data_IF_932118503246
#
_entry.id   IF_932118503246
#
_cell.length_a   1.000
_cell.length_b   1.000
_cell.length_c   1.000
_cell.angle_alpha   90.00
_cell.angle_beta   90.00
_cell.angle_gamma   90.00
#
_symmetry.space_group_name_H-M   'P 1'
#
loop_
_entity.id
_entity.type
_entity.pdbx_description
1 polymer ?
#
# COMPACT_ATOMS: atom_id res chain seq x y z
N UNK A 1 50.54 28.18 -0.81
CA UNK A 1 48.49 28.92 -0.20
C UNK A 1 47.98 27.77 -0.48
N UNK A 2 47.23 26.85 0.81
CA UNK A 2 46.19 25.35 0.77
C UNK A 2 45.22 26.25 0.28
N UNK A 3 44.36 24.74 0.08
CA UNK A 3 42.67 25.28 -0.29
C UNK A 3 42.52 25.31 -1.70
N UNK A 4 41.80 24.13 -2.46
CA UNK A 4 40.36 23.93 -2.37
C UNK A 4 40.15 23.05 -2.86
N UNK A 5 39.41 21.48 -2.06
CA UNK A 5 38.94 20.54 -2.85
C UNK A 5 37.62 21.20 -3.07
N UNK A 6 37.09 20.84 -4.40
CA UNK A 6 36.07 20.48 -4.75
C UNK A 6 35.28 19.68 -4.18
N UNK A 7 34.51 19.79 -2.76
CA UNK A 7 33.47 19.48 -2.50
C UNK A 7 33.31 17.85 -3.01
N UNK A 8 33.15 16.83 -2.19
CA UNK A 8 32.57 15.94 -2.87
C UNK A 8 30.92 15.87 -2.50
N UNK A 9 30.35 16.36 -3.32
CA UNK A 9 28.52 16.10 -3.54
C UNK A 9 28.36 14.96 -3.72
N UNK A 10 27.97 13.77 -2.73
CA UNK A 10 27.42 12.35 -3.66
C UNK A 10 26.50 12.33 -4.55
N UNK A 11 26.43 11.60 -5.37
CA UNK A 11 25.80 11.95 -6.37
C UNK A 11 24.23 11.38 -5.75
N UNK A 12 23.50 12.29 -5.28
CA UNK A 12 21.78 11.67 -4.61
C UNK A 12 21.04 11.94 -6.13
N UNK A 13 20.82 10.36 -6.59
CA UNK A 13 20.04 10.56 -7.57
C UNK A 13 18.58 10.27 -6.90
N UNK A 14 18.01 11.85 -6.42
CA UNK A 14 17.20 11.69 -6.04
C UNK A 14 15.82 11.76 -7.29
N UNK A 15 15.79 10.64 -7.77
CA UNK A 15 14.91 10.81 -8.82
C UNK A 15 13.82 9.39 -9.36
N UNK A 16 14.43 8.35 -7.91
CA UNK A 16 13.38 7.14 -8.25
C UNK A 16 12.74 7.04 -6.99
N UNK A 17 12.81 7.90 -6.06
CA UNK A 17 12.06 8.33 -4.73
C UNK A 17 10.15 8.40 -5.05
N UNK A 18 10.12 8.45 -5.76
CA UNK A 18 8.46 8.76 -6.11
C UNK A 18 8.16 7.46 -6.85
N UNK A 19 7.47 7.14 -6.05
CA UNK A 19 6.02 6.00 -6.75
C UNK A 19 5.67 4.63 -6.88
N UNK A 20 6.59 3.88 -6.50
CA UNK A 20 5.97 2.00 -6.68
C UNK A 20 5.04 2.22 -5.14
N UNK A 21 3.72 2.08 -5.26
CA UNK A 21 2.85 1.73 -5.05
C UNK A 21 2.48 0.12 -4.84
N UNK A 22 3.14 -0.10 -3.52
CA UNK A 22 3.15 -2.04 -3.54
C UNK A 22 2.11 -2.31 -2.30
N UNK A 23 0.69 -2.65 -2.93
CA UNK A 23 -0.09 -3.04 -1.70
C UNK A 23 0.23 -4.65 -1.36
N UNK A 24 1.21 -5.20 -1.81
CA UNK A 24 1.56 -6.66 -1.95
C UNK A 24 2.58 -6.84 -0.49
N UNK A 25 3.29 -5.82 -0.02
CA UNK A 25 3.85 -5.32 0.88
C UNK A 25 3.42 -5.24 2.30
N UNK A 26 1.96 -4.42 2.13
CA UNK A 26 1.54 -4.06 2.89
C UNK A 26 0.52 -5.67 3.60
N UNK A 27 -0.20 -6.13 2.56
CA UNK A 27 -0.86 -7.29 2.75
C UNK A 27 0.10 -8.55 3.39
N UNK A 28 1.22 -8.87 2.80
CA UNK A 28 1.99 -9.84 3.58
C UNK A 28 2.85 -9.16 4.37
N UNK A 29 2.68 -8.14 4.91
CA UNK A 29 2.73 -7.70 6.46
C UNK A 29 1.90 -8.09 7.69
N UNK A 30 0.81 -7.99 7.29
CA UNK A 30 -0.46 -8.38 7.94
C UNK A 30 -1.01 -9.44 7.88
N UNK A 31 -0.53 -10.18 6.94
CA UNK A 31 -0.71 -11.99 6.78
C UNK A 31 0.69 -12.36 7.91
N UNK A 32 1.74 -12.03 7.80
CA UNK A 32 2.83 -12.36 9.00
C UNK A 32 2.49 -11.90 10.44
N UNK A 33 2.20 -10.43 10.56
CA UNK A 33 1.56 -9.42 12.34
C UNK A 33 0.30 -10.43 12.46
N UNK A 34 -0.50 -11.41 11.81
CA UNK A 34 -1.78 -11.59 12.42
C UNK A 34 -1.53 -13.35 11.99
N UNK A 35 -0.04 -13.70 12.00
CA UNK A 35 0.28 -15.66 11.38
C UNK A 35 -0.83 -16.44 10.62
N UNK A 36 -1.66 -15.35 9.84
CA UNK A 36 -2.53 -15.98 8.54
C UNK A 36 -1.69 -16.87 8.26
N UNK A 37 -2.50 -18.35 7.35
CA UNK A 37 -1.75 -18.78 6.42
C UNK A 37 -2.20 -18.28 4.61
N UNK A 38 -2.94 -17.16 4.20
CA UNK A 38 -3.65 -16.54 2.72
C UNK A 38 -4.33 -15.62 3.51
N UNK A 39 -4.25 -15.01 1.93
CA UNK A 39 -4.87 -14.02 1.75
C UNK A 39 -6.81 -14.46 2.25
N UNK A 40 -6.64 -15.08 1.65
CA UNK A 40 -8.35 -15.80 2.34
C UNK A 40 -8.83 -15.65 3.22
N UNK A 41 -7.83 -15.91 4.30
CA UNK A 41 -7.62 -15.67 6.08
C UNK A 41 -7.71 -14.21 6.05
N UNK A 42 -6.56 -13.41 5.85
CA UNK A 42 -6.84 -12.19 5.33
C UNK A 42 -8.17 -11.51 5.03
N UNK A 43 -8.73 -11.92 4.38
CA UNK A 43 -9.43 -11.28 3.93
C UNK A 43 -11.68 -11.70 4.86
N UNK A 44 -11.52 -12.41 5.85
CA UNK A 44 -12.37 -12.96 6.64
C UNK A 44 -11.91 -12.17 7.82
N UNK A 45 -10.64 -11.97 8.50
CA UNK A 45 -10.03 -10.83 9.29
C UNK A 45 -10.86 -9.68 9.00
N UNK A 46 -10.03 -9.26 8.09
CA UNK A 46 -10.54 -8.11 7.37
C UNK A 46 -12.44 -7.55 7.35
N UNK A 47 -13.18 -8.97 7.33
CA UNK A 47 -14.62 -8.48 7.05
C UNK A 47 -14.52 -8.05 5.15
N UNK A 48 -13.74 -8.36 4.74
CA UNK A 48 -13.68 -8.36 3.25
C UNK A 48 -13.80 -9.75 2.54
N UNK A 49 -14.66 -9.40 1.42
CA UNK A 49 -14.39 -10.50 0.34
C UNK A 49 -12.97 -11.24 -0.09
N UNK A 50 -12.74 -12.17 -0.59
CA UNK A 50 -11.19 -12.57 -1.02
C UNK A 50 -11.21 -11.89 -2.76
N UNK A 51 -12.20 -11.62 -3.07
CA UNK A 51 -11.69 -10.66 -4.61
C UNK A 51 -11.11 -9.35 -4.11
N UNK A 52 -11.38 -8.89 -3.34
CA UNK A 52 -11.18 -7.11 -3.25
C UNK A 52 -9.54 -7.67 -2.89
N UNK A 53 -9.03 -8.40 -1.78
CA UNK A 53 -7.88 -8.77 -1.39
C UNK A 53 -6.58 -9.42 -2.80
N UNK A 54 -7.09 -10.37 -3.76
CA UNK A 54 -6.74 -10.93 -4.80
C UNK A 54 -6.64 -9.30 -6.21
N UNK A 55 -8.07 -8.53 -6.00
CA UNK A 55 -7.79 -7.28 -6.71
C UNK A 55 -6.80 -6.15 -6.08
N UNK A 56 -6.71 -6.54 -4.82
CA UNK A 56 -5.13 -5.35 -4.63
C UNK A 56 -4.10 -5.76 -4.92
N UNK A 57 -4.03 -7.08 -4.89
CA UNK A 57 -2.71 -7.63 -5.39
C UNK A 57 -1.86 -7.76 -7.16
N UNK A 58 -3.08 -7.66 -6.89
CA UNK A 58 -2.89 -7.36 -8.93
C UNK A 58 -3.16 -5.85 -9.48
N UNK A 59 -2.97 -5.04 -8.39
CA UNK A 59 -2.76 -3.49 -8.49
C UNK A 59 -4.55 -3.26 -9.74
N UNK A 60 -5.30 -4.03 -9.44
CA UNK A 60 -6.72 -3.86 -10.26
C UNK A 60 -7.67 -2.86 -9.46
N UNK A 61 -7.93 -3.22 -7.93
CA UNK A 61 -8.54 -2.13 -7.09
C UNK A 61 -7.51 -1.50 -6.30
N UNK A 62 -7.47 0.07 -5.88
CA UNK A 62 -7.07 0.81 -4.91
C UNK A 62 -7.27 0.62 -3.74
N UNK A 63 -6.52 0.74 -2.77
CA UNK A 63 -6.98 0.30 -0.87
C UNK A 63 -7.15 1.88 -0.46
N UNK A 64 -9.24 1.27 -0.68
CA UNK A 64 -9.97 3.13 -0.52
C UNK A 64 -9.73 3.02 1.47
N UNK A 65 -10.02 4.31 1.72
CA UNK A 65 -10.55 4.59 2.92
C UNK A 65 -10.67 2.95 3.76
N UNK A 66 -12.27 3.51 3.44
CA UNK A 66 -12.82 1.80 4.16
C UNK A 66 -11.86 0.57 4.58
N UNK A 67 -11.07 0.52 3.46
CA UNK A 67 -10.25 -1.08 3.91
C UNK A 67 -9.14 -0.87 4.76
N UNK A 68 -8.56 0.46 4.47
CA UNK A 68 -7.92 1.06 5.61
C UNK A 68 -8.06 1.00 7.31
N UNK A 69 -9.45 1.54 7.59
CA UNK A 69 -9.93 1.34 8.51
C UNK A 69 -10.33 0.41 8.96
N UNK A 70 -10.40 -0.71 8.23
CA UNK A 70 -10.85 -2.40 8.75
C UNK A 70 -9.57 -3.02 9.08
N UNK A 71 -8.24 -2.35 8.10
CA UNK A 71 -6.93 -3.20 8.61
C UNK A 71 -6.49 -2.52 9.95
N UNK A 72 -6.81 -0.64 10.41
CA UNK A 72 -5.98 -0.46 11.00
C UNK A 72 -6.83 -0.80 12.39
N UNK A 73 -8.17 -1.23 12.53
CA UNK A 73 -8.83 -1.77 13.67
C UNK A 73 -8.56 -3.33 13.96
N UNK A 74 -8.44 -3.76 13.27
CA UNK A 74 -7.80 -5.14 13.30
C UNK A 74 -6.27 -5.20 13.91
N UNK A 75 -5.22 -4.63 13.39
CA UNK A 75 -3.70 -4.77 13.14
C UNK A 75 -3.44 -3.71 14.53
N UNK A 76 -4.27 -2.70 14.68
CA UNK A 76 -3.83 -1.46 15.58
C UNK A 76 -3.14 -0.85 15.01
N UNK A 77 -2.68 -0.63 13.46
CA UNK A 77 -2.03 -0.20 13.05
C UNK A 77 -2.61 0.98 12.86
N UNK A 78 -1.28 2.56 12.88
CA UNK A 78 -1.73 3.88 12.36
C UNK A 78 -2.10 4.02 10.92
N UNK A 79 -3.20 4.38 10.02
CA UNK A 79 -3.43 4.56 8.83
C UNK A 79 -2.20 5.11 8.24
N UNK A 80 -1.46 5.80 8.78
CA UNK A 80 0.38 5.88 8.51
C UNK A 80 1.26 5.29 7.72
N UNK A 81 1.43 4.52 8.71
CA UNK A 81 2.04 3.03 8.88
C UNK A 81 0.97 2.37 8.44
N UNK A 82 0.40 1.93 8.31
CA UNK A 82 -0.57 1.12 6.47
C UNK A 82 -0.13 1.75 5.47
N UNK A 83 0.18 3.04 5.21
CA UNK A 83 0.23 3.67 3.68
C UNK A 83 1.94 3.96 3.44
N UNK A 84 2.73 3.45 4.81
CA UNK A 84 4.01 3.61 5.00
C UNK A 84 4.97 2.31 4.74
N UNK A 85 4.07 1.11 4.46
CA UNK A 85 3.38 0.07 3.93
C UNK A 85 3.85 -0.43 2.75
N UNK A 86 2.36 1.00 2.17
CA UNK A 86 2.34 0.77 0.80
C UNK A 86 3.62 1.38 -0.27
N UNK A 87 4.10 2.12 0.57
CA UNK A 87 5.05 3.19 0.15
C UNK A 87 4.38 4.70 -0.59
N UNK A 88 2.74 4.63 -0.17
CA UNK A 88 2.43 5.24 -0.30
C UNK A 88 2.05 6.99 0.32
N UNK A 89 3.29 7.68 0.06
CA UNK A 89 3.28 8.98 0.85
C UNK A 89 2.38 9.90 0.43
N UNK A 90 1.55 9.92 -0.80
CA UNK A 90 0.35 10.47 -1.34
C UNK A 90 -0.78 10.83 -0.20
N UNK A 91 -0.38 12.49 -0.25
CA UNK A 91 -1.65 13.12 1.09
C UNK A 91 -3.07 13.28 0.75
N UNK A 92 -3.06 12.62 -0.24
CA UNK A 92 -4.88 12.59 -1.08
C UNK A 92 -5.32 10.87 -1.56
N UNK A 93 -5.80 10.54 -1.31
CA UNK A 93 -6.27 9.28 -2.09
C UNK A 93 -7.09 9.17 -3.04
N UNK A 94 -6.28 8.48 -4.47
CA UNK A 94 -6.69 8.12 -5.71
C UNK A 94 -8.44 7.89 -5.00
N UNK A 95 -9.32 8.12 -5.23
CA UNK A 95 -11.09 7.71 -5.35
C UNK A 95 -10.77 6.80 -6.62
N UNK A 96 -10.78 5.40 -6.16
CA UNK A 96 -11.13 5.05 -7.50
C UNK A 96 -12.13 4.64 -8.87
N UNK A 97 -11.86 5.28 -9.72
CA UNK A 97 -12.64 5.46 -11.27
C UNK A 97 -12.36 3.82 -11.11
N UNK A 98 -13.46 3.10 -11.01
CA UNK A 98 -13.70 1.79 -11.82
C UNK A 98 -14.92 0.99 -11.01
N UNK A 99 -15.98 1.83 -11.39
CA UNK A 99 -17.26 1.17 -11.22
C UNK A 99 -16.91 -0.14 -12.58
N UNK A 100 -16.97 -0.89 -12.58
CA UNK A 100 -16.97 -2.05 -13.11
C UNK A 100 -18.68 -2.42 -13.87
N UNK A 101 -18.95 -1.73 -15.21
CA UNK A 101 -20.27 -1.41 -15.60
C UNK A 101 -20.65 -2.72 -15.55
N UNK A 102 -22.14 -2.80 -15.10
CA UNK A 102 -22.33 -4.11 -15.66
C UNK A 102 -23.30 -3.93 -17.02
N UNK A 103 -22.70 -4.77 -18.26
CA UNK A 103 -23.32 -4.56 -19.09
C UNK A 103 -24.33 -6.45 -19.05
N UNK A 104 -25.26 -6.32 -18.10
CA UNK A 104 -26.52 -7.19 -18.12
C UNK A 104 -27.41 -6.67 -19.35
N UNK A 105 -27.61 -7.39 -20.28
CA UNK A 105 -28.69 -7.37 -21.29
C UNK A 105 -29.09 -6.53 -22.37
#
# INVERSE_FOLDING_TARGET
MSTTLPSAAPSHNKLNEQATYDPNHLLDSLIEKLLLKNDAALARVLDVAPPVISKIRHHRLPVGASLLVQMNEITDLPIRELRALMGDHRAKFRMGDSHPKSKDV
#
